data_IF_678790034875
#
_entry.id   IF_678790034875
#
_cell.length_a   1.000
_cell.length_b   1.000
_cell.length_c   1.000
_cell.angle_alpha   90.00
_cell.angle_beta   90.00
_cell.angle_gamma   90.00
#
_symmetry.space_group_name_H-M   'P 1'
#
loop_
_entity.id
_entity.type
_entity.pdbx_description
1 polymer ?
#
# COMPACT_ATOMS: atom_id res chain seq x y z
N UNK A 1 -4.79 -12.76 -13.01
CA UNK A 1 -4.42 -13.52 -11.42
C UNK A 1 -6.10 -13.62 -11.29
N UNK A 2 -6.62 -12.44 -11.23
CA UNK A 2 -8.54 -12.70 -10.68
C UNK A 2 -9.51 -13.03 -11.57
N UNK A 3 -9.19 -13.38 -12.93
CA UNK A 3 -9.56 -13.96 -13.96
C UNK A 3 -9.76 -15.54 -14.01
N UNK A 4 -8.30 -16.02 -13.11
CA UNK A 4 -7.83 -17.61 -12.66
C UNK A 4 -8.17 -17.95 -11.71
N UNK A 5 -9.21 -16.98 -10.80
CA UNK A 5 -10.06 -17.03 -9.08
C UNK A 5 -8.63 -16.94 -8.15
N UNK A 6 -7.85 -16.43 -8.62
CA UNK A 6 -6.34 -16.18 -7.35
C UNK A 6 -7.08 -14.78 -6.71
N UNK A 7 -6.49 -14.68 -5.42
CA UNK A 7 -6.61 -13.74 -4.79
C UNK A 7 -5.10 -12.68 -5.12
N UNK A 8 -5.01 -11.44 -5.44
CA UNK A 8 -3.80 -10.87 -5.26
C UNK A 8 -3.61 -10.17 -4.03
N UNK A 9 -2.61 -10.24 -4.11
CA UNK A 9 -1.30 -9.11 -3.11
C UNK A 9 -0.80 -8.16 -4.76
N UNK A 10 -1.19 -6.86 -4.30
CA UNK A 10 -0.73 -5.80 -5.05
C UNK A 10 0.68 -5.21 -4.57
N UNK A 11 1.75 -5.36 -4.71
CA UNK A 11 2.79 -4.53 -4.36
C UNK A 11 3.00 -2.81 -4.59
N UNK A 12 2.83 -2.00 -4.24
CA UNK A 12 3.16 -0.52 -4.58
C UNK A 12 4.48 -0.19 -3.64
N UNK A 13 5.03 1.05 -4.41
CA UNK A 13 6.53 1.47 -3.66
C UNK A 13 7.37 2.42 -4.63
N UNK A 14 8.08 3.36 -3.83
CA UNK A 14 8.98 4.27 -4.35
C UNK A 14 10.04 3.83 -4.21
N UNK A 15 11.26 4.33 -5.25
CA UNK A 15 12.54 4.16 -5.02
C UNK A 15 12.52 5.64 -4.10
N UNK A 16 13.94 5.11 -3.27
CA UNK A 16 14.87 6.22 -2.48
C UNK A 16 15.09 7.45 -3.37
N UNK A 17 15.51 7.21 -4.60
CA UNK A 17 15.44 8.62 -5.45
C UNK A 17 13.88 9.50 -5.68
N UNK A 18 12.68 8.97 -6.30
CA UNK A 18 11.84 8.89 -6.04
C UNK A 18 11.10 9.69 -4.58
N UNK A 19 11.82 9.23 -3.86
CA UNK A 19 11.13 9.88 -2.32
C UNK A 19 11.92 11.32 -2.31
N UNK A 20 13.31 11.08 -2.13
CA UNK A 20 14.13 12.05 -2.00
C UNK A 20 13.55 13.37 -3.04
N UNK A 21 13.40 13.50 -4.03
CA UNK A 21 12.97 13.91 -4.74
C UNK A 21 11.28 14.29 -4.93
N UNK A 22 10.45 13.96 -3.01
CA UNK A 22 9.62 14.46 -3.11
C UNK A 22 8.15 13.50 -3.71
N UNK A 23 8.47 12.56 -4.91
CA UNK A 23 7.68 11.90 -5.52
C UNK A 23 6.73 11.02 -4.93
N UNK A 24 6.77 10.27 -4.08
CA UNK A 24 6.27 9.52 -3.38
C UNK A 24 4.89 9.12 -3.67
N UNK A 25 3.97 10.55 -3.22
CA UNK A 25 2.39 10.41 -3.28
C UNK A 25 2.15 10.19 -5.12
N UNK A 26 2.75 10.76 -6.10
CA UNK A 26 2.80 11.14 -7.39
C UNK A 26 3.10 9.41 -7.53
N UNK A 27 4.22 8.63 -7.27
CA UNK A 27 4.29 7.63 -7.49
C UNK A 27 3.15 6.65 -7.24
N UNK A 28 2.82 6.74 -6.04
CA UNK A 28 1.94 5.34 -5.29
C UNK A 28 0.38 5.69 -5.59
N UNK A 29 -0.03 7.13 -6.45
CA UNK A 29 -1.04 7.09 -7.01
C UNK A 29 -0.94 6.59 -8.55
N UNK A 30 -0.05 6.78 -9.41
CA UNK A 30 0.16 6.29 -10.53
C UNK A 30 0.13 5.00 -10.41
N UNK A 31 0.70 3.99 -9.45
CA UNK A 31 0.78 2.77 -9.61
C UNK A 31 -0.27 2.51 -9.13
N UNK A 32 -0.60 2.78 -8.18
CA UNK A 32 -2.25 1.90 -7.69
C UNK A 32 -3.51 2.27 -8.89
N UNK A 33 -3.52 3.43 -9.10
CA UNK A 33 -4.49 3.65 -10.19
C UNK A 33 -3.98 2.86 -11.70
N UNK A 34 -3.19 3.28 -11.94
CA UNK A 34 -2.66 1.79 -13.31
C UNK A 34 -3.03 0.68 -12.86
N UNK A 35 -2.65 -0.11 -11.75
CA UNK A 35 -3.35 -1.26 -11.59
C UNK A 35 -4.56 -2.38 -11.14
N UNK A 36 -5.05 -1.24 -10.93
CA UNK A 36 -6.69 -1.44 -10.63
C UNK A 36 -7.60 -0.81 -11.81
N UNK A 37 -7.10 0.01 -12.85
CA UNK A 37 -8.02 0.23 -13.92
C UNK A 37 -8.83 -0.47 -14.51
N UNK A 38 -9.65 -0.31 -14.65
CA UNK A 38 -11.05 -1.55 -15.24
C UNK A 38 -11.24 -2.38 -14.46
N UNK A 39 -10.79 -2.00 -13.18
CA UNK A 39 -11.68 -3.29 -12.76
C UNK A 39 -12.74 -2.88 -12.03
N UNK A 40 -14.24 -3.44 -11.79
CA UNK A 40 -15.20 -3.55 -11.10
C UNK A 40 -14.83 -3.52 -9.19
N UNK A 41 -15.63 -2.28 -9.15
CA UNK A 41 -15.59 -2.28 -7.46
C UNK A 41 -15.89 -3.59 -6.44
N UNK A 42 -16.49 -4.64 -6.85
CA UNK A 42 -16.83 -5.52 -6.37
C UNK A 42 -15.43 -6.40 -6.37
N UNK A 43 -14.66 -6.83 -7.27
CA UNK A 43 -13.56 -7.24 -7.28
C UNK A 43 -12.28 -6.63 -6.71
N UNK A 44 -12.24 -5.83 -5.64
CA UNK A 44 -11.52 -5.29 -4.96
C UNK A 44 -11.37 -6.71 -3.46
N UNK A 45 -12.81 -6.66 -3.27
CA UNK A 45 -12.77 -8.16 -2.26
C UNK A 45 -11.56 -9.09 -2.54
N UNK A 46 -11.11 -8.67 -3.50
CA UNK A 46 -9.99 -10.45 -3.60
C UNK A 46 -8.74 -9.34 -3.95
N UNK A 47 -8.63 -8.31 -3.64
CA UNK A 47 -7.33 -8.00 -3.68
C UNK A 47 -6.93 -7.01 -2.54
N UNK A 48 -5.71 -7.12 -2.20
CA UNK A 48 -4.91 -6.76 -1.26
C UNK A 48 -3.57 -5.68 -1.59
N UNK A 49 -3.82 -4.58 -1.36
CA UNK A 49 -2.54 -3.94 -1.55
C UNK A 49 -1.28 -3.96 -0.17
N UNK A 50 -0.43 -3.61 -0.68
CA UNK A 50 1.12 -3.91 -0.08
C UNK A 50 1.83 -2.67 -0.24
N UNK A 51 1.97 -1.61 0.84
CA UNK A 51 2.87 -0.49 0.36
C UNK A 51 4.45 -1.03 0.83
N UNK A 52 5.19 -1.53 -0.35
CA UNK A 52 6.69 -1.79 -0.04
C UNK A 52 7.64 -0.38 -1.06
N UNK A 53 8.04 0.64 0.44
CA UNK A 53 8.95 1.70 -0.01
C UNK A 53 10.14 0.69 -0.27
N UNK A 54 10.53 0.49 -1.86
CA UNK A 54 12.01 -0.23 -2.34
C UNK A 54 12.73 -0.42 -1.06
N UNK A 55 13.00 1.12 -1.45
CA UNK A 55 14.56 1.60 -0.49
C UNK A 55 14.37 0.88 1.15
N UNK A 56 12.91 0.65 1.77
CA UNK A 56 13.09 0.09 2.96
C UNK A 56 12.87 -1.66 3.18
N UNK A 57 13.41 -2.13 1.62
CA UNK A 57 13.40 -3.58 1.39
C UNK A 57 15.23 -4.56 1.52
N UNK A 58 14.98 -4.71 2.67
CA UNK A 58 16.36 -5.68 3.11
C UNK A 58 17.19 -4.67 2.99
N UNK A 59 17.55 -2.82 3.24
CA UNK A 59 18.43 -2.87 3.30
C UNK A 59 18.79 -1.98 4.80
N UNK A 60 17.77 -2.46 5.97
CA UNK A 60 18.51 -2.30 7.07
C UNK A 60 17.85 -1.13 6.80
N UNK A 61 17.25 0.35 6.61
CA UNK A 61 16.74 1.62 6.41
C UNK A 61 15.39 0.96 6.37
N UNK A 62 14.32 1.30 7.11
CA UNK A 62 12.88 1.47 7.69
C UNK A 62 12.24 2.34 7.64
N UNK A 63 10.88 2.49 7.30
CA UNK A 63 10.10 3.71 7.27
C UNK A 63 9.97 3.58 8.68
N UNK A 64 9.72 5.04 9.43
CA UNK A 64 9.16 5.29 10.08
C UNK A 64 7.62 5.27 10.26
N UNK A 65 7.47 4.74 11.45
CA UNK A 65 6.04 4.43 11.87
C UNK A 65 4.40 5.65 10.60
N UNK A 66 4.96 6.76 10.89
CA UNK A 66 4.40 7.71 10.11
C UNK A 66 4.31 7.98 8.60
N UNK A 67 5.84 7.19 8.18
CA UNK A 67 5.98 7.35 6.78
C UNK A 67 5.60 6.15 6.31
N UNK A 68 5.32 5.45 6.74
CA UNK A 68 4.69 3.60 6.61
C UNK A 68 2.91 4.35 7.04
N UNK A 69 2.23 4.93 7.43
CA UNK A 69 0.58 5.15 7.68
C UNK A 69 0.49 5.93 6.44
N UNK A 70 1.41 6.60 6.53
CA UNK A 70 1.51 8.15 5.09
C UNK A 70 1.34 7.50 3.58
N UNK A 71 2.03 6.59 3.38
CA UNK A 71 1.83 5.98 1.96
C UNK A 71 0.83 5.32 2.10
N UNK A 72 0.38 4.08 3.25
CA UNK A 72 -0.75 3.84 3.29
C UNK A 72 -1.78 4.00 2.84
N UNK A 73 -2.13 5.75 3.47
CA UNK A 73 -3.29 6.34 3.82
C UNK A 73 -3.68 6.81 2.05
N UNK A 74 -2.35 7.39 1.46
CA UNK A 74 -2.55 7.80 -0.03
C UNK A 74 -2.94 6.56 -1.32
N UNK A 75 -2.34 5.53 -0.63
CA UNK A 75 -3.32 4.49 -1.27
C UNK A 75 -4.85 4.41 -0.92
N UNK A 76 -4.86 4.41 0.08
CA UNK A 76 -6.21 4.31 0.42
C UNK A 76 -7.53 5.27 -0.14
N UNK A 77 -6.89 6.60 -0.21
CA UNK A 77 -7.22 7.66 -0.76
C UNK A 77 -7.15 7.22 -2.22
N UNK A 78 -6.34 7.12 -2.60
CA UNK A 78 -6.23 6.66 -4.49
C UNK A 78 -7.72 5.43 -5.00
N UNK A 79 -7.45 4.82 -4.14
CA UNK A 79 -8.28 3.60 -3.85
C UNK A 79 -9.97 4.31 -3.51
N UNK A 80 -10.32 5.20 -2.58
CA UNK A 80 -11.29 5.94 -2.87
C UNK A 80 -11.77 6.98 -3.66
N UNK A 81 -10.88 7.45 -4.48
CA UNK A 81 -11.15 8.14 -5.64
C UNK A 81 -11.53 7.30 -7.27
N UNK A 82 -11.09 6.01 -6.80
CA UNK A 82 -11.33 4.85 -8.14
C UNK A 82 -13.36 4.71 -7.74
N UNK A 83 -12.86 4.08 -6.59
CA UNK A 83 -14.03 3.08 -6.13
C UNK A 83 -15.18 3.56 -5.00
N UNK A 84 -15.02 4.36 -4.44
CA UNK A 84 -15.57 5.02 -3.22
C UNK A 84 -15.24 4.57 -1.76
N UNK A 85 -15.68 5.54 -0.93
CA UNK A 85 -15.46 5.38 0.60
C UNK A 85 -15.68 3.96 1.00
N UNK A 86 -16.74 3.32 0.78
CA UNK A 86 -16.89 2.00 1.20
C UNK A 86 -15.66 0.69 0.28
N UNK A 87 -15.75 0.71 -0.30
CA UNK A 87 -14.31 -0.03 -0.72
C UNK A 87 -13.00 0.49 -0.36
N UNK A 88 -12.46 1.51 -0.16
CA UNK A 88 -11.32 2.20 0.09
C UNK A 88 -11.28 1.47 1.80
N UNK A 89 -12.47 1.64 3.00
CA UNK A 89 -13.04 0.99 3.90
C UNK A 89 -12.67 -0.20 4.13
N UNK A 90 -12.89 -1.10 3.42
CA UNK A 90 -13.40 -2.40 3.56
C UNK A 90 -12.41 -3.17 2.50
N UNK A 91 -10.84 -2.60 2.25
CA UNK A 91 -9.89 -3.18 1.60
C UNK A 91 -8.84 -3.34 2.78
N UNK A 92 -7.90 -4.30 2.44
CA UNK A 92 -6.89 -4.62 3.22
C UNK A 92 -5.34 -3.85 2.69
N UNK A 93 -4.72 -2.92 3.31
CA UNK A 93 -3.49 -1.90 3.39
C UNK A 93 -2.53 -2.92 3.94
N UNK A 94 -1.58 -3.60 3.42
CA UNK A 94 -0.25 -3.82 4.37
C UNK A 94 0.95 -2.91 4.11
N UNK A 95 1.88 -3.18 5.28
CA UNK A 95 3.14 -2.34 4.78
C UNK A 95 3.81 -3.71 5.27
N UNK A 96 4.99 -3.61 3.79
CA UNK A 96 5.84 -4.60 3.48
C UNK A 96 7.81 -4.13 3.79
N UNK A 97 7.92 -2.90 4.16
CA UNK A 97 8.90 -2.17 4.54
C UNK A 97 9.59 -2.10 5.79
N UNK A 98 10.51 -3.71 5.75
CA UNK A 98 11.06 -3.96 6.92
C UNK A 98 10.59 -4.39 8.11
N UNK A 99 9.35 -4.54 7.83
CA UNK A 99 8.89 -5.21 9.40
C UNK A 99 9.07 -6.35 10.09
N UNK A 100 9.06 -5.84 11.35
CA UNK A 100 10.09 -7.05 12.25
C UNK A 100 9.31 -7.28 13.81
N UNK A 101 9.43 -8.15 14.62
CA UNK A 101 8.62 -8.20 16.22
C UNK A 101 8.26 -7.01 16.64
N UNK A 102 9.75 -6.42 16.62
CA UNK A 102 10.08 -5.17 17.62
C UNK A 102 9.45 -4.08 16.89
N UNK A 103 8.97 -3.38 15.93
CA UNK A 103 8.07 -2.71 15.30
C UNK A 103 6.40 -2.76 15.27
N UNK A 104 6.53 -4.34 14.82
CA UNK A 104 4.86 -4.65 14.13
C UNK A 104 3.94 -3.89 14.96
N UNK A 105 3.89 -4.31 16.40
CA UNK A 105 3.33 -3.37 17.11
C UNK A 105 2.69 -2.03 17.07
N UNK A 106 3.57 -1.27 16.82
CA UNK A 106 3.42 0.49 16.23
C UNK A 106 3.13 0.56 14.94
N UNK A 107 3.84 0.05 13.92
CA UNK A 107 2.83 -0.17 12.75
C UNK A 107 1.66 -0.44 12.32
N UNK A 108 1.31 -1.55 13.34
CA UNK A 108 -0.18 -2.69 13.17
C UNK A 108 -1.37 -1.32 14.35
N UNK A 109 -0.30 -0.57 15.01
CA UNK A 109 -1.28 0.99 15.74
C UNK A 109 -1.90 2.09 14.79
N UNK A 110 -1.11 1.97 13.60
CA UNK A 110 -1.46 3.14 12.45
C UNK A 110 -2.16 3.01 12.26
N UNK A 111 -3.59 3.92 11.63
CA UNK A 111 -5.27 4.22 11.26
C UNK A 111 -4.90 3.55 9.67
N UNK A 112 -3.86 3.27 8.98
CA UNK A 112 -4.12 3.14 7.34
C UNK A 112 -3.70 1.89 7.46
N UNK A 113 -2.77 1.07 8.22
CA UNK A 113 -1.75 0.12 7.93
C UNK A 113 -2.81 -1.28 8.67
N UNK A 114 -3.33 -2.28 7.95
CA UNK A 114 -3.82 -3.15 8.05
C UNK A 114 -3.33 -4.71 8.27
N UNK A 115 -2.07 -4.64 8.50
CA UNK A 115 -1.25 -5.96 8.14
C UNK A 115 0.60 -5.58 7.65
N UNK A 116 1.01 -6.81 7.65
CA UNK A 116 2.56 -6.64 7.15
C UNK A 116 2.36 -7.98 6.12
N UNK A 117 3.38 -7.59 5.19
CA UNK A 117 3.64 -8.38 3.96
C UNK A 117 5.29 -9.13 4.55
#
# INVERSE_FOLDING_TARGET
>A
ALKGGLKVILCVGETLEEREAGKTIAVLVRQTKAALNGLAGDTMKNVIIAYEPVWAIGTGKTADDKQADEGCGVIRDAVKDMFGASVAQDMTIQYGGSMKPANAKALLAMPNIDGGL
#
